data_IF_210793486327
#
_entry.id   IF_210793486327
#
_cell.length_a   1.000
_cell.length_b   1.000
_cell.length_c   1.000
_cell.angle_alpha   90.00
_cell.angle_beta   90.00
_cell.angle_gamma   90.00
#
_symmetry.space_group_name_H-M   'P 1'
#
loop_
_entity.id
_entity.type
_entity.pdbx_description
1 polymer ?
#
# COMPACT_ATOMS: atom_id res chain seq x y z
N UNK A 1 -1.97 -38.59 13.11
CA UNK A 1 -2.26 -37.41 12.60
C UNK A 1 -1.97 -35.83 12.69
N UNK A 2 -1.40 -35.82 14.06
CA UNK A 2 -1.55 -35.21 15.11
C UNK A 2 -0.09 -33.98 15.22
N UNK A 3 1.34 -34.43 14.74
CA UNK A 3 2.18 -34.06 14.43
C UNK A 3 2.51 -32.91 13.25
N UNK A 4 2.07 -33.42 11.93
CA UNK A 4 2.07 -32.30 11.11
C UNK A 4 1.63 -30.62 11.62
N UNK A 5 0.53 -31.04 12.41
CA UNK A 5 0.26 -29.52 12.61
C UNK A 5 0.56 -28.69 13.59
N UNK A 6 1.35 -29.02 14.45
CA UNK A 6 2.32 -28.33 15.30
C UNK A 6 3.78 -28.05 14.37
N UNK A 7 4.37 -28.83 13.60
CA UNK A 7 4.90 -28.33 12.78
C UNK A 7 4.71 -26.76 12.08
N UNK A 8 3.34 -27.14 11.51
CA UNK A 8 2.92 -25.70 10.46
C UNK A 8 2.53 -24.75 11.31
N UNK A 9 2.06 -24.49 12.64
CA UNK A 9 2.16 -23.46 13.54
C UNK A 9 2.90 -22.95 13.89
N UNK A 10 4.62 -23.58 14.32
CA UNK A 10 5.80 -23.01 15.29
C UNK A 10 6.62 -22.66 13.32
N UNK A 11 6.42 -23.22 12.64
CA UNK A 11 7.07 -22.85 11.21
C UNK A 11 6.81 -21.58 10.51
N UNK A 12 5.43 -21.80 10.76
CA UNK A 12 4.49 -20.58 9.99
C UNK A 12 5.04 -19.24 10.97
N UNK A 13 4.82 -19.49 12.46
CA UNK A 13 5.55 -18.64 13.31
C UNK A 13 6.63 -17.80 13.13
N UNK A 14 7.74 -19.04 13.26
CA UNK A 14 9.32 -18.49 12.94
C UNK A 14 9.38 -17.53 11.25
N UNK A 15 9.05 -17.95 10.47
CA UNK A 15 8.61 -17.70 8.90
C UNK A 15 8.34 -15.86 9.16
N UNK A 16 6.95 -15.99 9.81
CA UNK A 16 6.46 -14.57 10.09
C UNK A 16 7.49 -13.74 10.99
N UNK A 17 8.41 -14.04 12.04
CA UNK A 17 9.08 -12.92 12.66
C UNK A 17 10.06 -12.58 11.64
N UNK A 18 10.49 -13.40 11.09
CA UNK A 18 12.17 -13.48 9.48
C UNK A 18 11.27 -11.79 8.42
N UNK A 19 9.87 -12.32 8.15
CA UNK A 19 9.33 -12.10 6.81
C UNK A 19 7.40 -11.29 7.45
N UNK A 20 7.32 -10.55 8.23
CA UNK A 20 6.32 -9.90 8.53
C UNK A 20 5.06 -9.41 8.01
N UNK A 21 5.17 -8.95 6.78
CA UNK A 21 4.59 -8.51 5.95
C UNK A 21 3.80 -9.50 5.02
N UNK A 22 4.50 -10.83 4.80
CA UNK A 22 3.80 -12.19 4.50
C UNK A 22 2.72 -12.34 5.54
N UNK A 23 2.87 -12.74 6.69
CA UNK A 23 2.32 -13.23 7.86
C UNK A 23 0.97 -12.79 7.77
N UNK A 24 0.06 -14.03 7.86
CA UNK A 24 -0.72 -13.98 8.30
C UNK A 24 -1.28 -14.67 9.79
N UNK A 25 -1.78 -13.37 10.60
CA UNK A 25 -1.72 -13.14 11.94
C UNK A 25 -3.12 -13.33 12.21
N UNK A 26 -4.43 -13.21 11.66
CA UNK A 26 -5.68 -14.21 11.65
C UNK A 26 -5.58 -15.36 12.02
N UNK A 27 -4.84 -16.18 10.89
CA UNK A 27 -4.70 -17.88 10.98
C UNK A 27 -3.91 -18.11 12.19
N UNK A 28 -2.93 -17.14 12.58
CA UNK A 28 -2.04 -17.84 13.79
C UNK A 28 -2.76 -17.82 15.07
N UNK A 29 -3.50 -16.72 15.04
CA UNK A 29 -4.46 -16.59 16.50
C UNK A 29 -5.57 -17.89 16.63
N UNK A 30 -6.09 -17.84 15.57
CA UNK A 30 -6.96 -18.77 15.29
C UNK A 30 -6.63 -20.62 15.38
N UNK A 31 -5.32 -20.70 15.01
CA UNK A 31 -4.40 -22.13 15.27
C UNK A 31 -3.70 -22.39 16.49
N UNK A 32 -3.71 -21.43 17.23
CA UNK A 32 -3.25 -21.43 17.92
C UNK A 32 -3.91 -22.14 19.68
N UNK A 33 -5.01 -22.26 19.46
CA UNK A 33 -5.67 -23.13 20.18
C UNK A 33 -5.14 -24.86 20.24
N UNK A 34 -5.43 -25.05 19.05
CA UNK A 34 -5.27 -26.44 18.11
C UNK A 34 -3.43 -26.61 18.47
N UNK A 35 -2.23 -26.00 18.33
CA UNK A 35 -1.17 -26.36 18.78
C UNK A 35 -0.90 -26.12 20.05
N UNK A 36 -1.85 -25.70 21.22
CA UNK A 36 -1.55 -26.17 22.77
C UNK A 36 -2.16 -27.51 22.97
N UNK A 37 -2.45 -27.85 21.99
CA UNK A 37 -3.62 -29.42 22.40
C UNK A 37 -2.82 -30.62 22.77
N UNK A 38 -3.28 -31.06 23.42
CA UNK A 38 -2.19 -32.65 24.03
C UNK A 38 -0.94 -32.20 24.75
N UNK A 39 -0.85 -30.71 25.19
CA UNK A 39 0.10 -30.63 26.72
C UNK A 39 -0.97 -30.33 28.11
N UNK A 40 0.05 -30.95 28.96
CA UNK A 40 -0.10 -30.30 29.88
C UNK A 40 -0.56 -28.66 30.23
N UNK A 41 -1.61 -28.18 31.51
CA UNK A 41 -2.34 -26.90 31.32
C UNK A 41 -1.00 -25.92 31.76
N UNK A 42 -0.36 -26.43 32.63
CA UNK A 42 1.17 -25.74 32.71
C UNK A 42 1.66 -25.08 31.37
N UNK A 43 1.69 -26.38 31.05
CA UNK A 43 3.29 -25.73 29.67
C UNK A 43 1.92 -25.17 28.86
N UNK A 44 0.58 -25.37 28.55
CA UNK A 44 -0.38 -25.10 27.57
C UNK A 44 -0.31 -23.16 27.60
N UNK A 45 -0.06 -23.02 28.94
CA UNK A 45 -0.35 -21.12 29.44
C UNK A 45 1.58 -21.08 29.63
N UNK A 46 2.46 -21.53 29.17
CA UNK A 46 3.88 -20.93 29.47
C UNK A 46 4.13 -20.75 27.97
N UNK A 47 3.41 -21.80 26.99
CA UNK A 47 3.93 -22.07 25.40
C UNK A 47 3.17 -20.80 24.50
N UNK A 48 1.45 -20.77 25.27
CA UNK A 48 0.62 -19.77 24.95
C UNK A 48 1.07 -18.50 25.16
N UNK A 49 1.68 -18.01 26.54
CA UNK A 49 2.26 -16.68 26.45
C UNK A 49 3.53 -16.51 25.53
N UNK A 50 4.35 -17.94 25.26
CA UNK A 50 5.40 -17.07 24.05
C UNK A 50 4.77 -17.17 22.72
N UNK A 51 4.06 -18.08 22.21
CA UNK A 51 3.32 -18.09 20.91
C UNK A 51 2.60 -16.60 20.56
N UNK A 52 1.78 -15.77 22.00
CA UNK A 52 1.49 -14.52 21.92
C UNK A 52 2.33 -13.35 22.03
N UNK A 53 3.21 -13.84 22.63
CA UNK A 53 4.21 -12.66 22.83
C UNK A 53 4.80 -12.15 21.09
N UNK A 54 5.31 -13.29 20.27
CA UNK A 54 5.79 -13.62 19.31
C UNK A 54 4.79 -13.21 18.32
N UNK A 55 3.21 -13.49 18.48
CA UNK A 55 2.07 -13.09 17.10
C UNK A 55 2.41 -11.26 17.87
N UNK A 56 2.65 -10.84 18.59
CA UNK A 56 2.19 -9.11 18.83
C UNK A 56 4.16 -8.76 18.33
N UNK A 57 4.92 -9.30 18.36
CA UNK A 57 5.78 -9.17 17.83
C UNK A 57 6.11 -8.53 16.18
N UNK A 58 5.34 -9.94 15.61
CA UNK A 58 5.12 -9.67 13.90
C UNK A 58 3.97 -8.24 13.60
N UNK A 59 3.07 -8.21 14.78
CA UNK A 59 1.92 -7.59 14.26
C UNK A 59 3.26 -5.77 14.36
N UNK A 60 3.81 -5.79 15.58
CA UNK A 60 4.61 -4.54 15.97
C UNK A 60 5.62 -4.28 14.58
N UNK A 61 5.89 -5.63 14.26
CA UNK A 61 7.33 -5.12 13.57
C UNK A 61 6.41 -4.28 11.82
N UNK A 62 4.82 -5.47 11.55
CA UNK A 62 4.42 -4.56 10.34
C UNK A 62 3.56 -3.38 10.56
N UNK A 63 3.25 -3.14 12.10
CA UNK A 63 2.93 -1.87 11.92
C UNK A 63 4.12 -0.44 11.52
N UNK A 64 5.09 -1.17 11.39
CA UNK A 64 6.47 -0.23 11.71
C UNK A 64 6.82 -0.42 10.19
N UNK A 65 6.57 -0.95 9.61
CA UNK A 65 6.35 -1.06 8.24
C UNK A 65 4.97 -0.16 7.25
N UNK A 66 4.40 -0.28 7.76
CA UNK A 66 2.89 0.44 7.32
C UNK A 66 3.48 1.81 7.33
N UNK A 67 3.78 1.98 8.69
CA UNK A 67 3.56 4.08 9.11
C UNK A 67 4.82 4.44 8.42
N UNK A 68 6.04 3.43 8.22
CA UNK A 68 7.27 3.90 7.15
C UNK A 68 7.01 4.05 6.01
N UNK A 69 6.24 2.92 5.56
CA UNK A 69 5.65 3.15 4.16
C UNK A 69 4.72 4.38 3.51
N UNK A 70 3.78 4.44 4.49
CA UNK A 70 2.94 5.93 4.35
C UNK A 70 3.20 6.83 4.70
N UNK A 71 4.86 7.25 5.46
CA UNK A 71 5.54 8.37 5.74
C UNK A 71 6.04 8.55 4.25
N UNK A 72 6.92 7.45 4.24
CA UNK A 72 7.39 7.39 2.53
C UNK A 72 7.02 8.11 1.35
N UNK A 73 5.66 7.88 1.22
CA UNK A 73 5.00 7.79 0.10
C UNK A 73 4.32 9.27 0.55
N UNK A 74 4.12 9.95 1.45
CA UNK A 74 3.63 11.15 1.67
C UNK A 74 4.87 12.27 1.98
N UNK A 75 6.39 11.82 1.73
CA UNK A 75 7.17 12.66 2.25
C UNK A 75 7.31 13.51 0.40
N UNK A 76 6.96 15.13 1.28
CA UNK A 76 7.16 15.79 0.13
C UNK A 76 8.83 16.93 0.20
N UNK A 77 9.35 15.80 0.97
CA UNK A 77 10.81 16.79 0.74
C UNK A 77 11.68 15.80 0.02
N UNK A 78 11.49 14.42 -0.43
CA UNK A 78 12.53 14.07 -0.86
C UNK A 78 13.19 13.01 0.21
N UNK A 79 13.61 11.54 -0.74
CA UNK A 79 14.60 10.49 0.48
C UNK A 79 15.33 11.56 1.06
N UNK A 80 15.52 11.28 2.47
CA UNK A 80 16.67 12.11 3.09
C UNK A 80 17.98 11.09 3.19
N UNK A 81 18.82 11.61 1.84
CA UNK A 81 19.89 10.45 2.20
C UNK A 81 20.68 11.10 3.05
N UNK A 82 21.41 10.00 3.92
CA UNK A 82 22.32 10.33 4.78
C UNK A 82 23.55 10.36 4.04
N UNK A 83 24.79 10.90 5.16
CA UNK A 83 26.04 11.14 4.65
C UNK A 83 26.89 10.08 4.26
N UNK A 84 25.97 8.82 4.67
CA UNK A 84 26.85 7.43 4.16
C UNK A 84 26.20 6.73 3.20
N UNK A 85 24.78 7.47 2.87
CA UNK A 85 24.11 6.68 1.90
C UNK A 85 24.77 6.77 0.78
N UNK A 86 25.65 7.14 0.20
CA UNK A 86 26.45 7.21 -1.26
C UNK A 86 28.03 6.52 -0.71
N UNK A 87 28.34 6.36 0.25
CA UNK A 87 29.95 6.15 0.83
C UNK A 87 29.90 4.36 0.36
N UNK A 88 29.45 3.61 -0.22
CA UNK A 88 29.41 2.59 -0.57
C UNK A 88 29.46 3.04 -2.18
N UNK A 89 28.64 3.96 -2.90
CA UNK A 89 28.65 4.34 -4.41
C UNK A 89 29.33 5.07 -4.82
N UNK A 90 30.10 5.95 -4.06
CA UNK A 90 30.87 6.93 -4.29
C UNK A 90 32.88 6.39 -4.24
N UNK A 91 33.04 5.70 -5.59
CA UNK A 91 34.43 5.17 -5.81
C UNK A 91 35.22 6.54 -5.14
N UNK A 92 35.87 6.89 -3.93
CA UNK A 92 36.92 7.83 -3.79
C UNK A 92 38.02 7.57 -4.98
N UNK A 93 37.74 8.44 -5.84
CA UNK A 93 39.01 9.08 -6.72
C UNK A 93 39.70 7.42 -6.86
N UNK A 94 39.41 6.87 -8.30
CA UNK A 94 40.53 6.27 -8.78
C UNK A 94 41.30 7.17 -9.83
N UNK A 95 42.55 7.32 -9.30
CA UNK A 95 43.80 7.56 -9.95
C UNK A 95 44.20 6.37 -11.55
N UNK A 96 43.65 7.10 -12.76
CA UNK A 96 43.54 6.61 -13.95
C UNK A 96 45.07 6.92 -14.81
N UNK A 97 46.38 6.23 -14.57
CA UNK A 97 46.98 6.57 -15.46
C UNK A 97 46.95 6.72 -16.45
N UNK A 98 46.92 8.08 -17.39
CA UNK A 98 46.71 7.93 -18.40
C UNK A 98 47.80 7.60 -19.59
N UNK A 99 48.63 7.32 -19.15
CA UNK A 99 49.76 6.83 -19.64
C UNK A 99 49.47 5.39 -20.37
N UNK A 100 48.62 4.17 -19.77
CA UNK A 100 48.39 3.50 -20.69
C UNK A 100 47.28 3.50 -21.87
N UNK A 101 46.20 4.53 -21.34
CA UNK A 101 45.32 4.82 -22.38
C UNK A 101 45.61 5.28 -24.06
N UNK A 102 47.22 5.87 -23.65
CA UNK A 102 48.28 6.16 -24.76
C UNK A 102 48.68 5.46 -25.39
N UNK A 103 49.19 4.17 -25.03
CA UNK A 103 50.02 3.01 -25.68
C UNK A 103 49.09 2.57 -26.75
N UNK A 104 50.02 2.75 -27.88
CA UNK A 104 49.83 2.32 -29.18
C UNK A 104 49.39 0.14 -28.93
N UNK A 105 48.17 -0.19 -28.94
CA UNK A 105 47.85 -1.63 -29.25
C UNK A 105 48.38 -2.17 -30.09
N UNK A 106 49.38 -3.28 -29.28
CA UNK A 106 50.04 -3.87 -29.78
C UNK A 106 49.48 -5.26 -30.87
N UNK A 107 49.57 -4.97 -32.21
CA UNK A 107 48.92 -6.32 -32.93
C UNK A 107 48.04 -7.55 -32.72
N UNK A 108 47.50 -7.28 -32.59
CA UNK A 108 46.61 -8.95 -32.16
C UNK A 108 46.46 -9.71 -32.99
N UNK A 109 47.12 -10.74 -32.91
CA UNK A 109 47.39 -11.52 -33.86
C UNK A 109 46.18 -12.59 -34.39
N UNK A 110 45.72 -12.24 -34.99
CA UNK A 110 44.30 -13.02 -35.27
C UNK A 110 43.75 -14.07 -34.75
N UNK A 111 42.95 -13.77 -33.59
CA UNK A 111 42.02 -14.87 -32.68
C UNK A 111 41.98 -16.12 -34.10
N UNK A 112 42.33 -16.97 -33.94
CA UNK A 112 41.85 -18.70 -34.72
C UNK A 112 40.26 -18.32 -33.94
N UNK A 113 39.43 -18.72 -34.73
CA UNK A 113 37.70 -19.10 -34.01
C UNK A 113 37.64 -19.50 -33.37
N UNK A 114 36.41 -18.94 -32.20
CA UNK A 114 36.05 -19.62 -31.30
C UNK A 114 35.09 -20.87 -31.80
N UNK A 115 35.90 -22.28 -30.99
CA UNK A 115 34.99 -23.04 -31.40
C UNK A 115 34.02 -23.56 -30.21
N UNK A 116 33.25 -22.99 -29.83
CA UNK A 116 32.29 -23.32 -28.62
C UNK A 116 31.16 -23.14 -29.45
N UNK A 117 30.51 -24.46 -29.01
CA UNK A 117 28.58 -24.67 -29.57
C UNK A 117 28.26 -23.64 -29.30
N UNK A 118 27.18 -22.76 -30.04
CA UNK A 118 26.44 -21.85 -30.27
C UNK A 118 25.40 -22.39 -28.93
N UNK A 119 25.46 -21.75 -27.69
CA UNK A 119 24.50 -21.62 -26.87
C UNK A 119 23.00 -20.62 -27.63
N UNK A 120 21.95 -21.33 -27.54
CA UNK A 120 20.46 -20.99 -27.99
C UNK A 120 19.90 -19.88 -27.04
N UNK A 121 20.37 -18.73 -27.40
CA UNK A 121 20.16 -17.48 -27.00
C UNK A 121 18.63 -17.29 -27.48
N UNK A 122 17.53 -17.11 -26.29
CA UNK A 122 16.60 -17.00 -26.30
C UNK A 122 16.07 -15.43 -26.97
N UNK A 123 16.84 -15.03 -26.98
CA UNK A 123 16.84 -13.08 -27.53
C UNK A 123 16.87 -13.20 -29.47
N UNK A 124 15.43 -13.54 -29.35
CA UNK A 124 15.03 -12.89 -30.96
C UNK A 124 15.45 -12.01 -31.42
N UNK A 125 15.78 -11.53 -32.44
CA UNK A 125 15.44 -10.15 -32.57
C UNK A 125 14.27 -9.89 -33.03
N UNK A 126 13.25 -9.66 -32.02
CA UNK A 126 11.92 -8.46 -32.19
C UNK A 126 11.69 -7.38 -32.92
N UNK A 127 10.98 -7.25 -34.18
CA UNK A 127 11.21 -6.07 -34.56
C UNK A 127 10.18 -4.53 -33.69
N UNK A 128 10.64 -3.73 -34.06
CA UNK A 128 10.70 -2.72 -33.58
C UNK A 128 8.64 -2.10 -34.05
N UNK A 129 8.31 -2.48 -34.80
CA UNK A 129 6.72 -2.84 -35.13
C UNK A 129 6.14 -3.58 -34.66
N UNK A 130 6.46 -4.80 -34.51
CA UNK A 130 5.55 -5.77 -33.41
C UNK A 130 5.83 -5.25 -31.83
N UNK A 131 6.74 -4.56 -31.20
CA UNK A 131 6.86 -4.24 -29.72
C UNK A 131 5.90 -2.79 -29.57
N UNK A 132 5.65 -2.08 -30.78
CA UNK A 132 4.91 -1.01 -30.82
C UNK A 132 2.92 -1.74 -31.07
N UNK A 133 3.04 -2.54 -31.63
CA UNK A 133 2.01 -3.14 -32.00
C UNK A 133 0.93 -3.79 -30.94
N UNK A 134 2.23 -4.57 -29.95
CA UNK A 134 1.53 -4.88 -28.73
C UNK A 134 1.82 -4.08 -27.93
N UNK A 135 2.20 -2.96 -27.84
CA UNK A 135 1.49 -2.00 -26.57
C UNK A 135 0.47 -1.12 -26.87
N UNK A 136 0.20 -0.96 -27.98
CA UNK A 136 -1.44 -0.12 -28.85
C UNK A 136 -2.39 -1.95 -28.26
N UNK A 137 -1.95 -3.08 -28.33
CA UNK A 137 -3.15 -3.91 -28.36
C UNK A 137 -3.48 -3.83 -26.88
N UNK A 138 -2.62 -4.09 -26.04
CA UNK A 138 -1.88 -4.00 -24.51
C UNK A 138 -2.90 -2.46 -23.84
N UNK A 139 -2.53 -1.41 -24.31
CA UNK A 139 -3.53 -0.41 -24.15
C UNK A 139 -4.75 -0.04 -24.77
N UNK A 140 -5.30 -0.67 -25.83
CA UNK A 140 -6.67 -0.86 -25.98
C UNK A 140 -7.31 -2.01 -25.51
N UNK A 141 -6.48 -2.84 -24.48
CA UNK A 141 -7.14 -3.78 -23.74
C UNK A 141 -7.33 -3.46 -22.25
N UNK A 142 -6.55 -2.14 -21.89
CA UNK A 142 -6.45 -1.09 -20.54
C UNK A 142 -7.53 0.05 -20.64
N UNK A 143 -7.48 0.40 -21.36
CA UNK A 143 -7.78 2.15 -21.57
C UNK A 143 -9.53 2.26 -21.65
N UNK A 144 -10.37 1.41 -21.50
CA UNK A 144 -11.37 2.40 -21.27
C UNK A 144 -12.74 1.83 -19.93
N UNK A 145 -12.43 0.14 -20.05
CA UNK A 145 -13.39 -0.32 -18.62
C UNK A 145 -12.90 -0.39 -17.53
N UNK A 146 -11.52 -0.22 -17.14
CA UNK A 146 -10.52 -0.89 -15.83
C UNK A 146 -10.72 0.70 -15.17
N UNK A 147 -10.50 1.87 -16.14
CA UNK A 147 -10.27 3.42 -15.63
C UNK A 147 -11.11 3.83 -15.25
N UNK A 148 -12.54 3.62 -15.81
CA UNK A 148 -13.95 4.39 -15.85
C UNK A 148 -14.92 3.37 -14.91
N UNK A 149 -14.06 2.29 -14.34
CA UNK A 149 -14.57 1.39 -13.47
C UNK A 149 -14.23 2.34 -12.12
N UNK A 150 -13.13 2.42 -11.71
CA UNK A 150 -12.69 3.16 -10.28
C UNK A 150 -13.02 4.53 -10.17
N UNK A 151 -13.30 4.98 -10.87
CA UNK A 151 -13.30 6.93 -11.07
C UNK A 151 -14.86 7.53 -10.86
N UNK A 152 -15.89 6.63 -10.07
CA UNK A 152 -17.14 8.01 -9.65
C UNK A 152 -16.43 9.77 -9.73
N UNK A 153 -16.87 10.19 -10.62
CA UNK A 153 -16.45 12.06 -10.46
C UNK A 153 -17.36 12.46 -8.87
N UNK A 154 -16.57 12.07 -8.14
CA UNK A 154 -17.19 12.93 -6.95
C UNK A 154 -17.25 14.22 -6.90
N UNK A 155 -18.47 14.87 -7.56
CA UNK A 155 -18.43 16.22 -8.08
C UNK A 155 -19.38 16.75 -6.34
N UNK A 156 -18.04 16.60 -4.89
CA UNK A 156 -18.43 17.40 -3.86
C UNK A 156 -19.09 18.59 -3.91
N UNK A 157 -18.17 19.32 -4.70
CA UNK A 157 -19.03 20.78 -5.23
C UNK A 157 -19.76 20.91 -5.61
N UNK A 158 -20.55 20.25 -6.36
CA UNK A 158 -22.10 20.19 -6.55
C UNK A 158 -23.09 19.48 -5.27
N UNK A 159 -22.16 18.92 -4.34
CA UNK A 159 -23.23 18.32 -3.46
C UNK A 159 -22.82 19.75 -2.23
N UNK A 160 -21.73 20.40 -2.01
CA UNK A 160 -21.79 21.85 -1.16
C UNK A 160 -23.02 22.46 -1.83
N UNK A 161 -23.09 22.55 -2.93
CA UNK A 161 -23.83 24.09 -3.55
C UNK A 161 -25.28 23.65 -3.41
N UNK A 162 -25.47 22.02 -3.87
CA UNK A 162 -27.10 22.20 -3.09
C UNK A 162 -27.52 22.06 -1.79
N UNK A 163 -26.69 21.65 -1.00
CA UNK A 163 -26.56 21.86 0.43
C UNK A 163 -27.26 23.22 0.94
N UNK A 164 -25.87 24.52 0.37
CA UNK A 164 -26.15 25.44 0.51
C UNK A 164 -27.19 26.27 0.17
N UNK A 165 -27.48 25.84 -1.00
CA UNK A 165 -29.12 26.23 -1.36
C UNK A 165 -30.43 25.97 -0.56
N UNK A 166 -30.58 24.65 0.13
CA UNK A 166 -31.33 24.29 0.83
C UNK A 166 -31.66 25.17 2.13
N UNK A 167 -30.55 25.30 2.78
CA UNK A 167 -30.22 25.79 3.67
C UNK A 167 -30.53 26.98 3.91
N UNK A 168 -30.37 28.19 2.59
CA UNK A 168 -30.57 29.75 2.72
C UNK A 168 -32.10 29.39 2.72
N UNK A 169 -33.32 28.60 2.37
CA UNK A 169 -34.29 28.46 2.34
C UNK A 169 -35.23 28.04 3.42
N UNK A 170 -34.52 26.84 4.57
CA UNK A 170 -35.44 26.52 5.62
C UNK A 170 -34.95 26.13 6.94
N UNK A 171 -34.05 26.89 7.42
CA UNK A 171 -32.97 27.03 8.75
C UNK A 171 -32.04 27.12 8.88
N UNK A 172 -31.54 27.85 9.81
CA UNK A 172 -30.14 27.89 10.44
C UNK A 172 -29.70 26.45 10.65
N UNK A 173 -29.97 25.69 10.90
CA UNK A 173 -29.73 23.97 11.58
C UNK A 173 -30.72 22.82 10.42
N UNK A 174 -30.12 21.67 10.18
CA UNK A 174 -30.61 20.93 9.73
C UNK A 174 -30.00 19.65 10.17
N UNK A 175 -31.46 18.82 9.97
CA UNK A 175 -30.45 16.93 10.20
C UNK A 175 -29.97 16.53 9.09
N UNK A 176 -29.36 15.64 9.39
CA UNK A 176 -28.31 14.39 7.99
C UNK A 176 -29.46 14.41 7.01
N UNK A 177 -30.55 12.82 7.87
CA UNK A 177 -31.66 12.25 7.46
C UNK A 177 -32.65 13.69 6.75
N UNK A 178 -33.32 14.52 7.30
CA UNK A 178 -34.25 15.91 6.49
C UNK A 178 -33.29 16.23 5.06
N UNK A 179 -31.82 16.01 5.25
CA UNK A 179 -31.65 17.06 4.18
C UNK A 179 -30.62 16.16 3.33
N UNK A 180 -30.41 14.89 3.66
CA UNK A 180 -30.76 13.63 2.48
C UNK A 180 -31.94 12.95 1.47
N UNK A 181 -33.25 13.93 2.40
CA UNK A 181 -34.28 13.53 1.82
C UNK A 181 -34.49 14.52 0.72
N UNK A 182 -33.82 15.69 1.47
CA UNK A 182 -34.45 16.78 0.66
C UNK A 182 -33.76 16.58 -1.15
N UNK A 183 -32.51 16.64 -0.59
CA UNK A 183 -31.85 16.41 -1.82
C UNK A 183 -31.54 15.34 -2.92
N UNK A 184 -32.09 14.30 -2.05
CA UNK A 184 -32.25 12.98 -2.72
C UNK A 184 -30.46 12.73 -2.88
N UNK A 185 -29.57 13.31 -1.78
CA UNK A 185 -28.53 12.00 -2.06
C UNK A 185 -28.29 11.41 -0.83
N UNK A 186 -27.30 10.18 -1.13
CA UNK A 186 -27.11 9.34 -0.50
C UNK A 186 -26.32 9.79 1.10
N UNK A 187 -26.45 9.02 1.88
CA UNK A 187 -26.37 9.78 3.61
C UNK A 187 -24.56 9.90 3.62
N UNK A 188 -23.88 9.27 2.42
CA UNK A 188 -22.21 9.30 2.89
C UNK A 188 -22.29 10.14 1.70
N UNK A 189 -22.65 11.20 0.51
CA UNK A 189 -22.86 12.13 0.28
C UNK A 189 -23.02 13.61 0.80
N UNK A 190 -23.60 13.68 1.80
CA UNK A 190 -24.64 14.37 2.74
C UNK A 190 -23.63 14.66 3.91
N UNK A 191 -22.82 13.43 4.22
CA UNK A 191 -21.68 13.85 5.00
C UNK A 191 -20.27 13.90 4.53
N UNK A 192 -20.04 14.15 3.60
CA UNK A 192 -18.76 14.03 2.88
C UNK A 192 -19.09 15.42 2.42
N UNK A 193 -19.90 15.92 2.29
CA UNK A 193 -20.43 17.50 1.83
C UNK A 193 -20.61 18.08 3.00
N UNK A 194 -21.22 17.59 4.27
CA UNK A 194 -21.40 19.02 5.68
C UNK A 194 -19.66 18.49 6.16
N UNK A 195 -18.76 17.15 6.07
CA UNK A 195 -17.58 18.05 6.58
C UNK A 195 -16.68 18.91 6.13
N UNK A 196 -16.85 19.04 4.85
CA UNK A 196 -15.95 19.64 3.91
C UNK A 196 -16.56 21.22 3.21
N UNK A 197 -17.92 21.43 3.58
CA UNK A 197 -18.70 22.95 3.45
C UNK A 197 -19.39 23.29 4.65
N UNK A 198 -19.31 22.41 5.77
CA UNK A 198 -20.12 23.27 7.08
C UNK A 198 -19.98 23.27 8.21
N UNK A 199 -20.43 23.03 9.05
CA UNK A 199 -20.00 22.99 10.93
C UNK A 199 -21.04 21.91 11.21
N UNK A 200 -20.50 20.50 11.75
CA UNK A 200 -21.50 19.52 12.42
C UNK A 200 -21.38 20.22 13.97
N UNK A 201 -23.23 19.77 13.88
CA UNK A 201 -22.86 20.27 15.46
C UNK A 201 -23.84 18.64 15.79
N UNK A 202 -23.44 18.40 16.78
CA UNK A 202 -23.76 16.91 17.90
C UNK A 202 -24.79 16.93 18.78
N UNK A 203 -25.76 16.75 18.73
CA UNK A 203 -26.51 17.06 19.95
C UNK A 203 -27.22 15.73 20.83
N UNK A 204 -26.72 14.47 19.91
CA UNK A 204 -27.38 13.12 20.69
C UNK A 204 -25.95 12.23 20.39
N UNK A 205 -25.83 11.38 20.73
CA UNK A 205 -25.13 9.88 20.46
C UNK A 205 -25.13 9.58 18.43
N UNK A 206 -23.61 9.63 18.66
CA UNK A 206 -23.18 9.65 17.05
C UNK A 206 -24.08 8.54 16.09
N UNK A 207 -24.30 7.79 16.57
CA UNK A 207 -24.86 6.28 15.74
C UNK A 207 -26.20 6.87 15.27
N UNK A 208 -26.86 7.99 15.84
CA UNK A 208 -28.28 8.46 16.02
C UNK A 208 -27.82 9.80 14.33
N UNK A 209 -28.57 9.27 13.63
CA UNK A 209 -28.43 10.01 12.41
C UNK A 209 -29.73 10.91 12.66
N UNK A 210 -30.41 11.23 13.55
CA UNK A 210 -31.16 12.67 13.72
C UNK A 210 -30.33 13.50 15.26
N UNK A 211 -29.23 12.89 15.41
CA UNK A 211 -28.50 13.79 16.56
C UNK A 211 -27.33 14.29 16.00
N UNK A 212 -27.47 14.47 14.58
CA UNK A 212 -26.03 14.99 13.89
C UNK A 212 -26.51 16.12 12.92
N UNK A 213 -26.64 17.74 13.45
CA UNK A 213 -27.02 18.66 12.82
C UNK A 213 -26.09 19.37 11.72
N UNK A 214 -26.10 19.83 10.13
CA UNK A 214 -25.44 20.68 9.76
C UNK A 214 -25.82 22.10 9.90
N UNK A 215 -24.87 22.86 10.63
CA UNK A 215 -25.14 24.58 10.45
C UNK A 215 -24.49 25.37 9.88
N UNK A 216 -24.64 26.07 9.06
CA UNK A 216 -24.00 27.21 8.06
C UNK A 216 -22.35 27.48 9.14
N UNK A 217 -21.41 27.75 7.91
CA UNK A 217 -20.13 28.30 8.18
C UNK A 217 -20.64 29.87 8.55
N UNK A 218 -20.86 30.23 9.19
CA UNK A 218 -20.86 31.91 9.71
C UNK A 218 -19.68 32.35 9.86
N UNK A 219 -18.71 32.66 8.29
CA UNK A 219 -17.72 33.59 8.00
C UNK A 219 -18.59 34.76 7.97
N UNK A 220 -17.98 35.60 9.05
CA UNK A 220 -18.07 37.39 9.03
C UNK A 220 -16.56 37.25 8.06
#
# INVERSE_FOLDING_TARGET
MYQQLKLDFASALASALEEPEQADIAWMCASLDQYLQGRSHHEQLQVAGDAIRDIAEVCYQRAEMLIQDWQNRHNTEGPVLDEDFLAGMVQETMFLDVSELCRQPKSRKRYQGFAGQPVESVVGEVSKAEVLEFVDQVEAQTSAEVALGASHEENVGGWVSAMAYLQSTKADSVSIRELSKAIQLSPIQVWIAGLLGFRLRQTKDFYNFDGVKICLNNYR
#
